data_IF_243817573670
#
_entry.id   IF_243817573670
#
_cell.length_a   1.000
_cell.length_b   1.000
_cell.length_c   1.000
_cell.angle_alpha   90.00
_cell.angle_beta   90.00
_cell.angle_gamma   90.00
#
_symmetry.space_group_name_H-M   'P 1'
#
loop_
_entity.id
_entity.type
_entity.pdbx_description
1 polymer ?
#
# COMPACT_ATOMS: atom_id res chain seq x y z
N UNK A 1 46.08 27.14 36.98
CA UNK A 1 44.78 28.05 37.70
C UNK A 1 45.22 27.51 39.29
N UNK A 2 45.35 28.65 39.90
CA UNK A 2 45.65 28.38 41.35
C UNK A 2 44.22 28.43 42.55
N UNK A 3 44.52 27.65 43.12
CA UNK A 3 43.33 26.96 44.12
C UNK A 3 42.57 28.10 44.81
N UNK A 4 41.50 27.90 45.40
CA UNK A 4 40.94 28.78 46.17
C UNK A 4 41.67 29.13 47.56
N UNK A 5 41.51 30.49 47.96
CA UNK A 5 42.03 30.93 49.27
C UNK A 5 41.29 30.11 50.12
N UNK A 6 42.07 29.53 51.34
CA UNK A 6 41.43 29.32 52.80
C UNK A 6 41.39 30.28 53.72
N UNK A 7 40.24 30.22 54.81
CA UNK A 7 40.03 30.90 55.52
C UNK A 7 41.28 31.49 56.14
N UNK A 8 42.23 30.47 56.46
CA UNK A 8 44.05 31.28 56.84
C UNK A 8 44.71 32.04 56.36
N UNK A 9 44.59 32.18 54.59
CA UNK A 9 45.51 32.97 53.99
C UNK A 9 46.01 31.93 53.31
N UNK A 10 46.12 31.08 53.30
CA UNK A 10 46.99 30.04 52.65
C UNK A 10 46.35 29.18 50.78
N UNK A 11 47.22 29.28 50.36
CA UNK A 11 46.19 28.53 48.80
C UNK A 11 45.94 26.89 48.91
N UNK A 12 45.20 26.97 48.87
CA UNK A 12 44.42 25.37 48.36
C UNK A 12 45.60 24.66 47.17
N UNK A 13 46.10 23.49 47.93
CA UNK A 13 46.60 22.58 47.24
C UNK A 13 46.52 20.85 46.47
N UNK A 14 46.75 20.50 46.41
CA UNK A 14 46.71 19.72 45.12
C UNK A 14 45.82 18.26 46.97
N UNK A 15 46.48 18.34 48.04
CA UNK A 15 46.04 17.90 49.00
C UNK A 15 44.47 18.09 49.75
N UNK A 16 44.03 19.75 49.32
CA UNK A 16 43.02 19.89 49.67
C UNK A 16 41.83 19.88 48.78
N UNK A 17 41.83 18.61 47.66
CA UNK A 17 41.50 18.61 46.81
C UNK A 17 40.08 17.48 47.40
N UNK A 18 39.15 17.88 47.65
CA UNK A 18 37.75 16.93 48.13
C UNK A 18 36.98 16.52 46.65
N UNK A 19 37.57 15.04 46.30
CA UNK A 19 36.83 13.95 45.21
C UNK A 19 35.51 13.65 46.02
N UNK A 20 34.33 13.70 45.99
CA UNK A 20 33.21 12.62 46.37
C UNK A 20 32.09 12.32 45.55
N UNK A 21 31.50 11.50 45.83
CA UNK A 21 30.21 11.00 44.86
C UNK A 21 29.19 11.14 45.77
N UNK A 22 27.93 12.05 45.15
CA UNK A 22 27.00 12.23 45.82
C UNK A 22 25.83 11.55 45.03
N UNK A 23 24.67 10.50 45.81
CA UNK A 23 23.98 10.03 45.62
C UNK A 23 22.38 10.54 46.69
N UNK A 24 21.70 10.57 46.08
CA UNK A 24 20.46 11.33 46.40
C UNK A 24 19.22 10.42 46.24
N UNK A 25 18.57 10.08 47.33
CA UNK A 25 17.30 9.29 47.10
C UNK A 25 16.42 10.19 47.21
N UNK A 26 15.24 10.17 46.32
CA UNK A 26 14.13 10.89 46.55
C UNK A 26 13.10 10.05 46.37
N UNK A 27 12.18 10.53 47.40
CA UNK A 27 10.88 9.70 47.95
C UNK A 27 9.48 10.50 47.72
N UNK A 28 8.52 10.87 46.49
CA UNK A 28 7.53 11.56 46.31
C UNK A 28 6.57 11.51 47.44
N UNK A 29 5.90 12.49 48.01
CA UNK A 29 4.94 12.27 48.98
C UNK A 29 3.78 12.31 48.58
N UNK A 30 3.96 12.92 47.48
CA UNK A 30 2.18 12.79 46.90
C UNK A 30 2.23 11.70 45.49
N UNK A 31 1.40 11.14 45.17
CA UNK A 31 1.41 10.14 44.02
C UNK A 31 0.23 10.35 43.10
N UNK A 32 -0.79 11.48 43.41
CA UNK A 32 -1.67 11.61 42.46
C UNK A 32 -1.50 12.14 40.76
N UNK A 33 -0.57 12.72 40.94
CA UNK A 33 0.04 12.93 39.00
C UNK A 33 0.69 11.49 38.51
N UNK A 34 1.68 10.27 39.73
CA UNK A 34 2.14 9.59 38.61
C UNK A 34 0.59 9.06 38.63
N UNK A 35 -0.26 8.32 39.23
CA UNK A 35 -1.28 7.56 39.14
C UNK A 35 -2.24 7.97 38.17
N UNK A 36 -2.02 9.51 37.37
CA UNK A 36 -3.17 9.60 36.13
C UNK A 36 -2.14 9.43 35.18
N UNK A 37 -0.59 9.82 35.73
CA UNK A 37 0.04 9.53 34.25
C UNK A 37 0.11 7.99 33.72
N UNK A 38 -0.08 7.43 34.54
CA UNK A 38 0.44 5.86 34.39
C UNK A 38 -1.41 5.18 33.76
N UNK A 39 -2.57 5.77 34.38
CA UNK A 39 -3.71 5.81 33.74
C UNK A 39 -4.23 6.26 32.33
N UNK A 40 -3.32 7.51 32.01
CA UNK A 40 -2.69 8.16 30.84
C UNK A 40 -2.24 7.08 29.59
N UNK A 41 -1.04 6.28 30.33
CA UNK A 41 -0.08 5.51 29.61
C UNK A 41 -1.01 4.29 29.06
N UNK A 42 -1.71 3.68 30.07
CA UNK A 42 -2.73 2.15 29.55
C UNK A 42 -4.03 2.94 28.69
N UNK A 43 -4.17 4.03 28.64
CA UNK A 43 -5.51 4.42 27.61
C UNK A 43 -4.46 4.83 26.50
N UNK A 44 -3.39 5.00 26.58
CA UNK A 44 -2.45 5.53 25.14
C UNK A 44 -2.10 3.96 24.72
N UNK A 45 -2.12 3.20 25.19
CA UNK A 45 -1.44 1.54 24.93
C UNK A 45 -2.82 1.04 24.12
N UNK A 46 -4.18 1.20 24.52
CA UNK A 46 -5.52 0.66 24.20
C UNK A 46 -5.26 0.84 23.13
N UNK A 47 -5.39 2.43 22.82
CA UNK A 47 -5.51 3.10 21.59
C UNK A 47 -4.52 2.94 20.53
N UNK A 48 -3.26 2.45 20.92
CA UNK A 48 -2.06 2.22 19.71
C UNK A 48 -2.90 0.34 19.79
N UNK A 49 -3.04 -0.73 20.33
CA UNK A 49 -3.95 -1.48 20.11
C UNK A 49 -4.96 -1.44 18.78
N UNK A 50 -5.79 -0.83 19.25
CA UNK A 50 -7.32 -0.49 18.70
C UNK A 50 -6.37 0.06 17.46
N UNK A 51 -5.84 0.88 16.94
CA UNK A 51 -5.19 1.54 15.85
C UNK A 51 -4.40 0.16 15.16
N UNK A 52 -3.46 -0.86 15.93
CA UNK A 52 -3.17 -1.79 15.03
C UNK A 52 -3.90 -2.68 14.19
N UNK A 53 -5.55 -3.30 15.28
CA UNK A 53 -6.31 -3.84 14.63
C UNK A 53 -6.75 -3.65 13.92
N UNK A 54 -7.35 -2.38 13.26
CA UNK A 54 -7.82 -1.15 12.84
C UNK A 54 -6.88 -1.98 11.13
N UNK A 55 -5.55 -1.30 11.70
CA UNK A 55 -4.72 -1.01 10.25
C UNK A 55 -4.65 -2.26 9.52
N UNK A 56 -4.60 -3.46 10.45
CA UNK A 56 -4.35 -5.15 10.10
C UNK A 56 -5.98 -5.55 9.27
N UNK A 57 -6.92 -4.72 10.08
CA UNK A 57 -8.02 -5.07 8.90
C UNK A 57 -8.28 -4.37 7.74
N UNK A 58 -7.98 -2.90 8.26
CA UNK A 58 -7.44 -2.26 6.31
C UNK A 58 -6.70 -3.09 5.31
N UNK A 59 -5.56 -3.18 5.97
CA UNK A 59 -4.60 -4.39 5.17
C UNK A 59 -5.43 -5.40 4.43
N UNK A 60 -6.53 -6.12 5.19
CA UNK A 60 -6.65 -7.71 4.75
C UNK A 60 -7.77 -7.08 3.73
N UNK A 61 -9.03 -6.05 4.34
CA UNK A 61 -10.15 -5.58 3.69
C UNK A 61 -9.55 -5.60 1.74
N UNK A 62 -8.25 -4.30 1.68
CA UNK A 62 -7.71 -4.17 0.69
C UNK A 62 -6.90 -5.09 -0.19
N UNK A 63 -6.70 -6.38 0.22
CA UNK A 63 -6.18 -7.74 0.14
C UNK A 63 -7.07 -7.96 -0.75
N UNK A 64 -8.44 -8.37 -0.11
CA UNK A 64 -9.77 -9.23 -0.43
C UNK A 64 -9.99 -8.42 -1.70
N UNK A 65 -9.78 -6.66 -1.99
CA UNK A 65 -10.88 -6.03 -2.75
C UNK A 65 -9.21 -5.70 -3.88
N UNK A 66 -8.41 -6.25 -3.74
CA UNK A 66 -7.88 -6.51 -4.72
C UNK A 66 -7.80 -7.66 -5.75
N UNK A 67 -8.14 -8.71 -4.84
CA UNK A 67 -7.82 -10.48 -4.99
C UNK A 67 -9.14 -10.70 -6.21
N UNK A 68 -10.32 -9.67 -5.68
CA UNK A 68 -11.20 -10.25 -6.16
C UNK A 68 -11.83 -9.13 -7.93
N UNK A 69 -10.62 -7.51 -7.66
CA UNK A 69 -10.70 -7.38 -8.77
C UNK A 69 -9.86 -7.93 -9.89
N UNK A 70 -8.88 -8.62 -9.39
CA UNK A 70 -7.84 -9.33 -10.07
C UNK A 70 -8.48 -10.52 -11.17
N UNK A 71 -9.29 -11.19 -10.43
CA UNK A 71 -10.24 -12.40 -10.40
C UNK A 71 -11.43 -12.13 -11.33
N UNK A 72 -11.87 -11.01 -11.39
CA UNK A 72 -13.06 -10.23 -12.14
C UNK A 72 -12.29 -10.15 -13.34
N UNK A 73 -10.93 -9.28 -13.47
CA UNK A 73 -10.05 -8.73 -15.32
C UNK A 73 -9.73 -10.33 -15.53
N UNK A 74 -9.51 -11.45 -14.59
CA UNK A 74 -8.98 -12.42 -15.23
C UNK A 74 -10.00 -13.57 -16.22
N UNK A 75 -11.36 -13.20 -16.07
CA UNK A 75 -12.57 -14.04 -16.44
C UNK A 75 -12.94 -13.27 -17.26
N UNK A 76 -12.38 -11.75 -17.24
CA UNK A 76 -13.02 -10.92 -18.35
C UNK A 76 -11.69 -11.41 -19.59
N UNK A 77 -10.62 -11.74 -19.23
CA UNK A 77 -9.51 -11.48 -20.37
C UNK A 77 -9.70 -12.84 -20.85
N UNK A 78 -10.15 -13.82 -20.36
CA UNK A 78 -10.45 -15.51 -20.46
C UNK A 78 -11.22 -15.16 -21.76
N UNK A 79 -12.84 -14.63 -21.11
CA UNK A 79 -13.79 -14.58 -22.56
C UNK A 79 -13.31 -14.11 -23.76
N UNK A 80 -12.38 -13.28 -23.75
CA UNK A 80 -12.15 -12.34 -24.73
C UNK A 80 -11.17 -13.33 -25.84
N UNK A 81 -10.15 -13.61 -24.83
CA UNK A 81 -9.02 -15.10 -25.61
C UNK A 81 -10.03 -16.10 -26.36
N UNK A 82 -11.08 -16.71 -25.53
CA UNK A 82 -11.82 -17.83 -25.88
C UNK A 82 -12.62 -17.96 -26.54
N UNK A 83 -13.60 -17.13 -26.26
CA UNK A 83 -14.51 -16.50 -27.83
C UNK A 83 -14.87 -15.33 -28.51
N UNK A 84 -14.30 -13.84 -27.82
CA UNK A 84 -14.68 -13.00 -28.76
C UNK A 84 -13.44 -12.62 -29.70
N UNK A 85 -12.71 -12.97 -29.40
CA UNK A 85 -11.51 -12.91 -30.70
C UNK A 85 -11.66 -13.98 -31.52
N UNK A 86 -12.56 -14.99 -31.29
CA UNK A 86 -12.91 -16.14 -32.13
C UNK A 86 -13.99 -15.38 -33.05
N UNK A 87 -14.94 -15.14 -32.27
CA UNK A 87 -15.94 -14.03 -32.69
C UNK A 87 -15.70 -12.75 -34.03
N UNK A 88 -14.09 -12.48 -33.60
CA UNK A 88 -14.01 -11.11 -34.60
C UNK A 88 -13.42 -11.28 -35.87
N UNK A 89 -12.61 -12.85 -35.76
CA UNK A 89 -12.08 -13.39 -36.85
C UNK A 89 -13.44 -13.80 -37.74
N UNK A 90 -14.27 -14.55 -36.95
CA UNK A 90 -15.22 -14.86 -38.03
C UNK A 90 -16.26 -13.78 -38.41
N UNK A 91 -16.33 -12.54 -38.00
CA UNK A 91 -17.01 -11.15 -38.69
C UNK A 91 -16.27 -11.06 -39.93
N UNK A 92 -14.63 -11.21 -39.64
CA UNK A 92 -13.72 -10.68 -40.93
C UNK A 92 -13.94 -11.40 -41.64
N UNK A 93 -13.77 -12.94 -41.45
CA UNK A 93 -13.92 -13.97 -42.72
C UNK A 93 -15.75 -13.41 -43.51
N UNK A 94 -16.33 -13.40 -42.96
CA UNK A 94 -17.68 -13.60 -43.58
C UNK A 94 -17.65 -12.07 -44.38
N UNK A 95 -17.47 -10.85 -43.50
CA UNK A 95 -17.28 -9.50 -44.55
C UNK A 95 -17.06 -9.91 -45.49
N UNK A 96 -15.19 -10.57 -45.97
CA UNK A 96 -14.68 -10.40 -46.75
C UNK A 96 -15.66 -11.39 -47.58
N UNK A 97 -16.09 -12.35 -47.33
CA UNK A 97 -16.54 -13.32 -48.53
C UNK A 97 -17.92 -12.82 -48.66
N UNK A 98 -18.79 -11.91 -47.84
CA UNK A 98 -19.81 -10.96 -48.54
C UNK A 98 -19.35 -10.34 -49.85
N UNK A 99 -18.45 -9.75 -49.00
CA UNK A 99 -18.51 -8.83 -50.27
C UNK A 99 -18.05 -9.13 -51.33
N UNK A 100 -16.94 -9.84 -51.69
CA UNK A 100 -16.44 -10.77 -52.63
C UNK A 100 -17.65 -11.42 -53.86
N UNK A 101 -18.90 -12.07 -52.96
CA UNK A 101 -19.66 -12.32 -53.72
C UNK A 101 -20.93 -11.78 -53.91
N UNK A 102 -20.35 -10.07 -54.14
CA UNK A 102 -21.59 -8.59 -53.87
C UNK A 102 -22.79 -9.02 -53.47
N UNK A 103 -22.14 -9.76 -52.33
CA UNK A 103 -23.71 -9.62 -51.02
C UNK A 103 -23.85 -8.61 -50.33
N UNK A 104 -22.73 -8.18 -49.87
CA UNK A 104 -22.79 -6.74 -49.61
C UNK A 104 -21.83 -5.40 -49.96
N UNK A 105 -22.36 -4.04 -49.52
CA UNK A 105 -21.73 -3.43 -50.76
C UNK A 105 -20.00 -2.87 -49.70
N UNK A 106 -19.43 -1.82 -50.53
CA UNK A 106 -18.05 -1.81 -49.59
C UNK A 106 -18.21 -0.88 -48.16
N UNK A 107 -19.22 0.03 -48.22
CA UNK A 107 -19.46 0.53 -46.39
C UNK A 107 -20.05 -0.38 -45.52
N UNK A 108 -20.90 -1.69 -46.33
CA UNK A 108 -20.97 -2.69 -45.09
C UNK A 108 -19.84 -3.56 -44.84
N UNK A 109 -18.75 -3.46 -45.87
CA UNK A 109 -17.42 -4.32 -45.99
C UNK A 109 -17.02 -3.41 -44.79
N UNK A 110 -16.55 -2.31 -45.12
CA UNK A 110 -15.96 -1.56 -43.76
C UNK A 110 -16.02 -1.63 -42.26
N UNK A 111 -17.60 -1.53 -42.09
CA UNK A 111 -18.56 -1.52 -40.70
C UNK A 111 -18.07 -2.70 -40.23
N UNK A 112 -18.05 -4.01 -40.89
CA UNK A 112 -17.84 -5.20 -40.65
C UNK A 112 -16.67 -5.32 -39.78
N UNK A 113 -15.72 -4.80 -40.61
CA UNK A 113 -14.18 -5.09 -40.54
C UNK A 113 -13.80 -3.79 -38.92
N UNK A 114 -14.22 -2.70 -39.09
CA UNK A 114 -14.03 -2.26 -37.64
C UNK A 114 -14.93 -2.78 -36.79
N UNK A 115 -15.77 -3.60 -36.78
CA UNK A 115 -16.96 -4.11 -35.73
C UNK A 115 -15.25 -4.90 -35.42
N UNK A 116 -14.73 -5.84 -36.44
CA UNK A 116 -13.67 -6.88 -35.68
C UNK A 116 -12.57 -6.40 -34.91
N UNK A 117 -12.41 -5.42 -35.63
CA UNK A 117 -11.19 -4.55 -34.98
C UNK A 117 -10.96 -4.01 -33.46
N UNK A 118 -12.65 -3.75 -33.56
CA UNK A 118 -13.21 -2.72 -32.32
C UNK A 118 -13.05 -3.93 -31.16
N UNK A 119 -13.11 -5.30 -31.03
CA UNK A 119 -13.61 -6.11 -30.32
C UNK A 119 -12.05 -7.26 -30.29
N UNK A 120 -10.90 -6.84 -31.06
CA UNK A 120 -9.53 -7.01 -30.55
C UNK A 120 -8.69 -5.99 -29.94
N UNK A 121 -9.67 -4.51 -30.11
CA UNK A 121 -8.71 -3.42 -29.19
C UNK A 121 -9.68 -3.70 -27.50
N UNK A 122 -10.38 -4.20 -27.64
CA UNK A 122 -11.43 -4.65 -26.28
C UNK A 122 -10.27 -5.43 -25.45
N UNK A 123 -10.16 -6.34 -26.52
CA UNK A 123 -9.28 -7.61 -26.13
C UNK A 123 -7.69 -7.10 -25.21
N UNK A 124 -6.95 -6.09 -26.02
CA UNK A 124 -5.86 -5.62 -25.85
C UNK A 124 -6.00 -4.82 -24.49
N UNK A 125 -7.17 -4.29 -24.29
CA UNK A 125 -7.85 -3.72 -23.10
C UNK A 125 -7.49 -4.12 -21.87
N UNK A 126 -8.29 -5.63 -22.27
CA UNK A 126 -8.79 -6.52 -20.79
C UNK A 126 -7.51 -7.21 -20.69
N UNK A 127 -7.00 -7.59 -21.28
CA UNK A 127 -5.36 -7.66 -21.11
C UNK A 127 -4.33 -6.69 -20.45
N UNK A 128 -4.25 -5.36 -20.94
CA UNK A 128 -3.70 -4.58 -20.03
C UNK A 128 -4.38 -4.04 -18.67
N UNK A 129 -5.75 -4.37 -18.25
CA UNK A 129 -6.42 -4.22 -16.95
C UNK A 129 -6.04 -5.27 -16.47
N UNK A 130 -6.01 -6.61 -16.90
CA UNK A 130 -5.21 -7.66 -15.48
C UNK A 130 -3.93 -7.81 -15.59
N UNK A 131 -3.32 -7.41 -16.21
CA UNK A 131 -1.77 -6.82 -16.24
C UNK A 131 -1.39 -6.01 -15.10
N UNK A 132 -2.20 -4.94 -15.00
CA UNK A 132 -2.41 -3.91 -13.88
C UNK A 132 -3.27 -4.46 -12.59
N UNK A 133 -4.03 -5.47 -12.78
CA UNK A 133 -3.84 -5.63 -11.52
C UNK A 133 -3.47 -6.78 -10.65
N UNK A 134 -2.45 -7.51 -11.24
CA UNK A 134 -1.17 -8.24 -10.88
C UNK A 134 -0.34 -7.73 -10.41
N UNK A 135 0.13 -6.24 -10.74
CA UNK A 135 0.98 -4.94 -10.30
C UNK A 135 0.40 -4.83 -9.44
N UNK A 136 -1.26 -4.21 -9.22
CA UNK A 136 -1.47 -3.60 -7.90
C UNK A 136 -1.62 -4.90 -6.66
N UNK A 137 -1.49 -6.07 -7.02
CA UNK A 137 -1.92 -7.22 -5.72
C UNK A 137 -0.68 -7.17 -4.97
N UNK A 138 1.01 -6.98 -6.37
CA UNK A 138 2.06 -7.30 -6.06
C UNK A 138 2.77 -6.19 -5.27
N UNK A 139 2.45 -4.75 -5.52
CA UNK A 139 2.43 -3.84 -4.68
C UNK A 139 1.73 -4.21 -2.97
N UNK A 140 0.72 -4.81 -3.36
CA UNK A 140 0.35 -5.00 -1.58
C UNK A 140 1.23 -6.01 -1.11
N UNK A 141 1.31 -6.57 -1.13
CA UNK A 141 2.26 -7.61 -1.23
C UNK A 141 3.98 -7.86 -1.16
N UNK A 142 4.42 -6.42 -0.98
CA UNK A 142 5.44 -5.85 -1.65
C UNK A 142 6.29 -7.02 -2.27
N UNK A 143 5.99 -7.71 -3.57
CA UNK A 143 6.66 -8.14 -4.13
C UNK A 143 6.75 -8.32 -5.71
#
# INVERSE_FOLDING_TARGET
>A
MQGNSLQNGNIAGASDRFNGFVATISVPLFYGSYKNQIKQMSISQAQSEIKYEYAKNQLYLQFEQLLQNYLIKKNNLNFYQNTALKQAEEIRKTAVSAYNSQAIGYIELIQLLEQSYQIKQEYLQALQAYNNSIIELNYLLNK
#
